data_IF_933053017550
#
_entry.id   IF_933053017550
#
_cell.length_a   1.000
_cell.length_b   1.000
_cell.length_c   1.000
_cell.angle_alpha   90.00
_cell.angle_beta   90.00
_cell.angle_gamma   90.00
#
_symmetry.space_group_name_H-M   'P 1'
#
loop_
_entity.id
_entity.type
_entity.pdbx_description
1 polymer ?
#
# COMPACT_ATOMS: atom_id res chain seq x y z
N UNK A 1 -0.57 -42.18 -25.84
CA UNK A 1 0.13 -41.24 -24.68
C UNK A 1 1.03 -40.30 -25.84
N UNK A 2 1.51 -40.62 -26.58
CA UNK A 2 2.82 -39.38 -27.48
C UNK A 2 1.89 -38.34 -28.17
N UNK A 3 0.59 -39.06 -28.86
CA UNK A 3 0.48 -38.04 -29.91
C UNK A 3 -1.24 -37.42 -28.72
N UNK A 4 -1.62 -37.61 -27.36
CA UNK A 4 -1.79 -36.69 -26.81
C UNK A 4 -1.04 -35.69 -26.21
N UNK A 5 0.74 -36.11 -25.78
CA UNK A 5 1.76 -35.07 -25.59
C UNK A 5 1.05 -33.80 -26.72
N UNK A 6 1.11 -33.94 -28.05
CA UNK A 6 1.61 -33.56 -28.88
C UNK A 6 0.23 -32.06 -29.18
N UNK A 7 -0.54 -32.49 -28.23
CA UNK A 7 -1.93 -31.45 -28.30
C UNK A 7 -1.97 -30.93 -26.91
N UNK A 8 -1.04 -30.85 -26.06
CA UNK A 8 -0.80 -30.35 -24.71
C UNK A 8 0.39 -29.50 -25.15
N UNK A 9 -0.16 -27.96 -25.20
CA UNK A 9 0.86 -26.67 -25.46
C UNK A 9 1.82 -26.31 -23.71
N UNK A 10 1.28 -27.05 -23.14
CA UNK A 10 2.03 -26.66 -21.78
C UNK A 10 1.13 -27.90 -20.92
N UNK A 11 2.59 -28.91 -20.25
CA UNK A 11 2.51 -29.55 -19.70
C UNK A 11 2.92 -29.10 -18.27
N UNK A 12 2.43 -29.06 -16.96
CA UNK A 12 2.30 -28.66 -16.01
C UNK A 12 2.76 -30.07 -15.12
N UNK A 13 4.01 -29.91 -14.39
CA UNK A 13 4.51 -31.14 -13.21
C UNK A 13 3.69 -31.39 -12.33
N UNK A 14 3.49 -32.49 -11.95
CA UNK A 14 2.56 -32.96 -10.93
C UNK A 14 3.31 -32.59 -9.67
N UNK A 15 4.71 -32.64 -9.66
CA UNK A 15 5.40 -31.85 -7.92
C UNK A 15 5.22 -30.95 -7.84
N UNK A 16 5.52 -29.73 -9.09
CA UNK A 16 5.25 -28.40 -9.20
C UNK A 16 3.98 -27.87 -9.02
N UNK A 17 2.66 -28.52 -9.44
CA UNK A 17 1.28 -28.30 -8.60
C UNK A 17 1.58 -28.42 -7.57
N UNK A 18 2.07 -29.53 -6.92
CA UNK A 18 1.62 -30.01 -5.53
C UNK A 18 2.37 -29.28 -4.50
N UNK A 19 3.76 -28.54 -4.72
CA UNK A 19 4.93 -27.50 -4.49
C UNK A 19 3.98 -25.76 -4.21
N UNK A 20 2.97 -25.92 -5.41
CA UNK A 20 2.14 -23.92 -5.62
C UNK A 20 1.21 -24.73 -4.65
N UNK A 21 0.36 -25.43 -4.65
CA UNK A 21 -0.96 -25.66 -3.67
C UNK A 21 -0.29 -25.85 -2.55
N UNK A 22 0.27 -26.19 -1.82
CA UNK A 22 0.82 -26.64 -1.03
C UNK A 22 1.16 -24.97 0.07
N UNK A 23 2.20 -24.60 -0.99
CA UNK A 23 1.98 -23.04 -0.32
C UNK A 23 1.18 -21.98 -0.39
N UNK A 24 0.11 -22.32 -1.59
CA UNK A 24 -1.11 -21.42 -1.60
C UNK A 24 -2.26 -21.87 0.01
N UNK A 25 -1.97 -23.06 0.48
CA UNK A 25 -2.85 -23.69 1.55
C UNK A 25 -2.23 -23.03 2.60
N UNK A 26 -0.73 -23.12 3.16
CA UNK A 26 -0.15 -22.25 3.94
C UNK A 26 -0.42 -20.60 3.93
N UNK A 27 -0.35 -20.00 2.93
CA UNK A 27 -0.57 -18.92 3.15
C UNK A 27 -2.32 -18.50 3.13
N UNK A 28 -2.82 -19.16 2.71
CA UNK A 28 -4.16 -18.98 3.00
C UNK A 28 -4.32 -19.20 4.44
N UNK A 29 -4.17 -20.29 5.35
CA UNK A 29 -4.00 -20.67 7.10
C UNK A 29 -3.62 -19.10 7.65
N UNK A 30 -2.77 -18.74 7.13
CA UNK A 30 -2.17 -17.00 7.57
C UNK A 30 -3.12 -16.53 7.73
N UNK A 31 -3.79 -16.10 6.35
CA UNK A 31 -4.74 -15.20 5.98
C UNK A 31 -6.17 -15.55 6.91
N UNK A 32 -6.47 -16.99 7.46
CA UNK A 32 -7.39 -17.13 7.77
C UNK A 32 -7.78 -16.46 9.77
N UNK A 33 -6.36 -17.46 10.13
CA UNK A 33 -5.87 -17.20 11.47
C UNK A 33 -5.22 -16.24 12.27
N UNK A 34 -4.26 -15.41 10.75
CA UNK A 34 -3.24 -14.50 11.85
C UNK A 34 -3.21 -13.65 10.32
N UNK A 35 -4.29 -12.62 10.23
CA UNK A 35 -4.77 -12.24 9.50
C UNK A 35 -3.94 -10.78 9.68
N UNK A 36 -4.11 -10.25 10.97
CA UNK A 36 -2.83 -9.21 11.19
C UNK A 36 -1.29 -9.38 10.58
N UNK A 37 -0.64 -10.63 10.83
CA UNK A 37 0.57 -10.94 10.40
C UNK A 37 0.51 -11.01 8.99
N UNK A 38 -0.90 -11.40 7.93
CA UNK A 38 -0.33 -11.65 6.56
C UNK A 38 -0.95 -10.59 6.10
N UNK A 39 -1.76 -9.34 6.51
CA UNK A 39 -1.58 -7.86 5.87
C UNK A 39 -0.69 -7.36 6.46
N UNK A 40 0.16 -7.04 7.43
CA UNK A 40 1.87 -6.80 7.60
C UNK A 40 2.79 -7.10 6.83
N UNK A 41 3.00 -8.46 6.55
CA UNK A 41 3.56 -8.96 5.40
C UNK A 41 3.44 -8.89 4.45
N UNK A 42 2.05 -8.66 3.76
CA UNK A 42 1.96 -8.59 2.21
C UNK A 42 1.94 -6.92 2.12
N UNK A 43 1.31 -6.21 3.00
CA UNK A 43 2.22 -4.62 3.08
C UNK A 43 3.22 -3.94 2.84
N UNK A 44 4.24 -4.64 3.97
CA UNK A 44 5.54 -4.11 4.08
C UNK A 44 6.23 -4.98 2.18
N UNK A 45 5.99 -6.34 1.74
CA UNK A 45 6.95 -6.80 0.96
C UNK A 45 6.82 -6.85 -0.68
N UNK A 46 5.35 -6.22 -0.78
CA UNK A 46 4.57 -6.11 -2.24
C UNK A 46 3.73 -4.99 -2.40
N UNK A 47 3.53 -4.29 -1.16
CA UNK A 47 2.65 -2.43 -1.70
C UNK A 47 3.22 -1.32 -2.03
N UNK A 48 4.08 -1.57 -3.16
CA UNK A 48 4.77 -0.92 -3.37
C UNK A 48 4.34 0.72 -3.52
N UNK A 49 3.25 0.52 -4.26
CA UNK A 49 2.18 1.99 -4.30
C UNK A 49 1.12 1.94 -3.54
N UNK A 50 1.30 1.50 -2.10
CA UNK A 50 0.74 2.03 -0.92
C UNK A 50 0.69 3.39 -0.57
N UNK A 51 -0.21 3.91 -0.89
CA UNK A 51 -0.65 5.43 -0.14
C UNK A 51 -1.32 5.49 0.95
N UNK A 52 -1.18 6.22 2.13
CA UNK A 52 -0.99 6.23 3.37
C UNK A 52 -2.93 7.08 3.36
N UNK A 53 -2.95 8.47 2.30
CA UNK A 53 -3.42 9.33 2.67
C UNK A 53 -4.71 8.64 1.68
N UNK A 54 -4.92 7.98 1.03
CA UNK A 54 -5.88 6.86 0.46
C UNK A 54 -6.59 6.00 1.40
N UNK A 55 -5.63 4.96 1.89
CA UNK A 55 -5.78 3.86 2.17
C UNK A 55 -5.80 3.62 3.78
N UNK A 56 -5.04 4.34 4.78
CA UNK A 56 -5.55 4.68 6.08
C UNK A 56 -6.21 5.34 6.63
N UNK A 57 -7.56 5.78 5.70
CA UNK A 57 -8.15 6.81 6.09
C UNK A 57 -9.80 6.22 5.92
N UNK A 58 -9.93 4.89 6.34
CA UNK A 58 -11.10 4.05 6.29
C UNK A 58 -11.63 3.83 5.25
N UNK A 59 -12.66 2.75 4.73
CA UNK A 59 -13.05 2.04 4.06
C UNK A 59 -13.98 2.97 2.94
N UNK A 60 -14.49 3.91 3.07
CA UNK A 60 -15.11 4.63 2.16
C UNK A 60 -14.04 5.47 1.10
N UNK A 61 -13.47 5.69 1.48
CA UNK A 61 -12.34 6.09 0.96
C UNK A 61 -11.41 6.00 0.10
N UNK A 62 -11.41 4.41 0.62
CA UNK A 62 -10.03 3.46 -0.68
C UNK A 62 -12.06 3.10 -1.29
N UNK A 63 -12.90 2.64 -1.11
CA UNK A 63 -14.01 2.79 -2.22
C UNK A 63 -14.17 3.60 -3.28
N UNK A 64 -14.09 5.04 -2.78
CA UNK A 64 -14.19 6.05 -3.52
C UNK A 64 -12.69 6.53 -5.07
N UNK A 65 -11.54 5.82 -4.38
CA UNK A 65 -10.35 5.79 -4.49
C UNK A 65 -10.82 4.16 -6.04
N UNK A 66 -11.66 3.26 -5.60
CA UNK A 66 -11.39 2.44 -6.72
C UNK A 66 -12.08 2.46 -7.83
N UNK A 67 -13.26 3.20 -7.16
CA UNK A 67 -14.51 3.90 -8.51
C UNK A 67 -13.25 4.82 -9.21
N UNK A 68 -12.86 5.97 -9.05
CA UNK A 68 -12.12 6.83 -9.29
C UNK A 68 -11.24 6.12 -10.84
N UNK A 69 -10.64 4.98 -10.12
CA UNK A 69 -10.01 4.44 -11.26
C UNK A 69 -10.73 3.30 -12.25
N UNK A 70 -11.60 2.48 -11.68
CA UNK A 70 -12.08 2.17 -12.78
C UNK A 70 -12.91 3.23 -13.77
N UNK A 71 -13.33 4.33 -13.21
CA UNK A 71 -13.84 5.52 -14.28
C UNK A 71 -12.83 5.65 -15.09
N UNK A 72 -11.69 5.95 -14.90
CA UNK A 72 -10.67 6.25 -15.73
C UNK A 72 -10.40 5.33 -16.86
N UNK A 73 -10.52 3.67 -16.13
CA UNK A 73 -10.17 3.40 -17.31
C UNK A 73 -11.97 3.07 -18.15
N UNK A 74 -12.75 2.84 -17.79
CA UNK A 74 -14.03 3.29 -19.01
C UNK A 74 -14.43 4.43 -19.42
N UNK A 75 -13.46 5.33 -19.36
CA UNK A 75 -13.50 6.85 -20.28
C UNK A 75 -12.67 6.86 -21.15
N UNK A 76 -11.30 5.77 -21.06
CA UNK A 76 -10.27 5.53 -22.71
C UNK A 76 -11.24 4.59 -23.46
N UNK A 77 -11.91 3.77 -22.62
CA UNK A 77 -12.74 2.73 -23.25
C UNK A 77 -13.80 3.29 -24.37
N UNK A 78 -14.41 4.41 -23.90
CA UNK A 78 -15.20 5.01 -24.74
C UNK A 78 -15.22 5.09 -26.15
N UNK A 79 -13.72 5.75 -26.34
CA UNK A 79 -13.57 5.97 -27.70
C UNK A 79 -12.91 5.03 -28.54
N UNK A 80 -13.18 4.25 -28.16
CA UNK A 80 -12.97 2.23 -28.87
C UNK A 80 -13.83 1.76 -29.26
N UNK A 81 -15.09 1.78 -28.44
CA UNK A 81 -16.51 1.30 -28.37
C UNK A 81 -17.28 0.63 -30.05
N UNK A 82 -17.26 1.58 -30.88
CA UNK A 82 -17.71 1.67 -32.47
C UNK A 82 -16.95 0.00 -32.82
N UNK A 83 -15.60 -0.64 -32.28
CA UNK A 83 -15.03 -1.14 -33.33
C UNK A 83 -14.70 -2.70 -32.45
N UNK A 84 -15.71 -2.74 -30.94
CA UNK A 84 -15.71 -4.09 -30.33
C UNK A 84 -16.97 -4.88 -29.89
N UNK A 85 -17.88 -4.71 -30.89
CA UNK A 85 -19.05 -5.80 -30.77
C UNK A 85 -18.70 -6.97 -30.75
N UNK A 86 -17.64 -7.66 -31.66
CA UNK A 86 -17.35 -9.12 -31.10
C UNK A 86 -16.53 -9.42 -30.36
N UNK A 87 -15.22 -8.41 -29.85
CA UNK A 87 -14.73 -8.46 -29.19
C UNK A 87 -15.28 -8.80 -26.97
N UNK A 88 -16.47 -8.45 -27.22
CA UNK A 88 -17.15 -8.30 -25.44
C UNK A 88 -17.12 -9.94 -25.63
N UNK A 89 -17.82 -10.77 -25.89
CA UNK A 89 -17.89 -12.37 -26.01
C UNK A 89 -16.32 -13.25 -25.48
N UNK A 90 -15.64 -12.55 -26.23
CA UNK A 90 -13.95 -13.13 -25.68
C UNK A 90 -13.46 -12.30 -25.08
N UNK A 91 -13.95 -10.71 -24.41
CA UNK A 91 -13.15 -10.15 -23.28
C UNK A 91 -13.97 -10.78 -22.04
N UNK A 92 -15.14 -11.39 -21.59
CA UNK A 92 -15.81 -11.45 -20.13
C UNK A 92 -15.07 -12.87 -19.85
N UNK A 93 -14.22 -13.50 -20.94
CA UNK A 93 -12.97 -14.34 -20.07
C UNK A 93 -11.88 -13.48 -19.87
N UNK A 94 -11.83 -12.47 -19.79
CA UNK A 94 -10.74 -11.69 -19.75
C UNK A 94 -10.79 -10.46 -18.56
N UNK A 95 -12.10 -10.80 -18.35
CA UNK A 95 -12.32 -9.32 -17.43
C UNK A 95 -11.43 -8.56 -16.64
N UNK A 96 -10.58 -9.00 -16.52
CA UNK A 96 -8.88 -8.17 -15.95
C UNK A 96 -8.11 -7.45 -16.46
N UNK A 97 -8.33 -7.62 -17.58
CA UNK A 97 -7.74 -7.44 -19.07
C UNK A 97 -7.84 -5.76 -19.53
N UNK A 98 -9.90 -5.57 -19.84
CA UNK A 98 -9.93 -4.88 -20.29
C UNK A 98 -10.39 -3.64 -19.39
N UNK A 99 -10.45 -3.83 -18.17
CA UNK A 99 -10.84 -2.55 -17.15
C UNK A 99 -9.34 -1.99 -17.11
N UNK A 100 -8.12 -2.59 -17.80
CA UNK A 100 -7.05 -2.55 -17.64
C UNK A 100 -5.88 -1.27 -18.72
N UNK A 101 -6.72 -0.88 -19.95
CA UNK A 101 -5.56 -0.51 -21.21
C UNK A 101 -5.52 0.85 -20.94
N UNK A 102 -6.69 1.82 -20.13
CA UNK A 102 -6.68 3.20 -19.64
C UNK A 102 -6.08 3.02 -18.28
N UNK A 103 -6.04 2.20 -17.55
CA UNK A 103 -4.96 2.85 -15.97
C UNK A 103 -3.65 2.15 -16.16
N UNK A 104 -3.27 2.91 -16.08
CA UNK A 104 -1.20 2.98 -16.03
C UNK A 104 -0.83 1.37 -15.14
N UNK A 105 0.12 1.28 -15.63
CA UNK A 105 0.74 -0.21 -14.60
C UNK A 105 0.69 0.03 -12.92
N UNK A 106 0.86 1.68 -12.67
CA UNK A 106 0.31 2.08 -11.02
C UNK A 106 -1.02 1.96 -10.77
N UNK A 107 -1.84 2.33 -11.30
CA UNK A 107 -3.44 2.01 -11.10
C UNK A 107 -3.69 0.70 -10.92
N UNK A 108 -3.30 0.19 -11.72
CA UNK A 108 -3.55 -1.21 -11.33
C UNK A 108 -2.72 -2.01 -9.93
N UNK A 109 -1.95 -1.68 -10.04
CA UNK A 109 -1.01 -2.06 -9.00
C UNK A 109 -1.69 -1.39 -7.47
N UNK A 110 -1.99 -0.41 -7.96
CA UNK A 110 -2.79 0.05 -6.80
C UNK A 110 -3.97 -0.37 -6.51
N UNK A 111 -4.41 -0.56 -7.36
CA UNK A 111 -5.92 -1.14 -7.02
C UNK A 111 -5.99 -2.68 -6.49
N UNK A 112 -5.06 -3.58 -6.78
CA UNK A 112 -4.83 -4.67 -5.88
C UNK A 112 -4.34 -4.73 -4.66
N UNK A 113 -3.93 -3.97 -4.13
CA UNK A 113 -3.42 -3.31 -3.12
C UNK A 113 -4.87 -2.79 -2.02
N UNK A 114 -5.57 -1.49 -2.85
CA UNK A 114 -6.95 -1.28 -2.53
C UNK A 114 -7.71 -2.67 -2.19
N UNK A 115 -8.39 -3.60 -3.15
CA UNK A 115 -8.92 -4.63 -2.96
C UNK A 115 -8.85 -5.39 -1.34
N UNK A 116 -7.39 -5.43 -0.89
CA UNK A 116 -6.65 -6.21 -0.21
C UNK A 116 -6.92 -5.24 1.34
N UNK A 117 -6.94 -4.01 1.34
CA UNK A 117 -7.19 -2.61 2.09
C UNK A 117 -8.42 -3.06 2.32
N UNK A 118 -9.30 -3.01 1.45
CA UNK A 118 -10.63 -3.54 1.48
C UNK A 118 -11.18 -4.23 2.72
N UNK A 119 -10.86 -5.34 1.97
CA UNK A 119 -10.90 -6.58 2.42
C UNK A 119 -10.41 -6.81 4.30
N UNK A 120 -9.48 -6.22 4.58
CA UNK A 120 -9.05 -5.98 5.79
C UNK A 120 -9.47 -4.88 6.68
N UNK A 121 -10.40 -4.28 6.10
CA UNK A 121 -11.10 -3.51 6.75
C UNK A 121 -12.52 -3.91 7.13
N UNK A 122 -13.32 -4.75 6.04
CA UNK A 122 -14.32 -5.51 6.24
C UNK A 122 -14.38 -6.43 7.23
N UNK A 123 -12.85 -7.40 7.82
CA UNK A 123 -12.74 -8.13 8.46
C UNK A 123 -12.28 -7.27 9.95
N UNK A 124 -12.70 -6.23 10.29
CA UNK A 124 -12.71 -5.53 10.85
C UNK A 124 -11.44 -4.89 11.55
N UNK A 125 -10.08 -4.96 10.75
CA UNK A 125 -8.79 -4.50 11.20
C UNK A 125 -8.78 -3.19 10.13
N UNK A 126 -8.40 -2.28 11.30
CA UNK A 126 -7.99 -0.87 10.92
C UNK A 126 -6.23 -0.77 10.77
N UNK A 127 -6.37 0.51 9.81
CA UNK A 127 -4.73 0.81 10.38
C UNK A 127 -4.89 2.15 11.61
N UNK A 128 -3.92 2.32 11.89
CA UNK A 128 -3.44 3.24 12.81
C UNK A 128 -2.97 4.19 12.44
N UNK A 129 -3.15 5.50 12.88
CA UNK A 129 -2.45 6.85 12.58
C UNK A 129 -0.89 6.52 12.51
N UNK A 130 -0.54 7.05 11.41
CA UNK A 130 1.37 7.35 11.27
C UNK A 130 1.77 8.48 12.71
N UNK A 131 2.38 7.48 13.48
CA UNK A 131 3.49 8.59 14.19
C UNK A 131 4.52 8.62 14.06
N UNK A 132 5.33 9.55 14.42
CA UNK A 132 7.01 10.01 14.25
C UNK A 132 8.07 8.92 15.14
N UNK A 133 7.27 8.69 16.30
CA UNK A 133 8.02 8.07 16.99
C UNK A 133 7.54 6.38 17.04
N UNK A 134 6.66 5.55 16.79
CA UNK A 134 5.96 4.84 16.63
C UNK A 134 6.50 3.67 15.52
N UNK A 135 5.96 4.92 14.19
CA UNK A 135 5.98 4.21 13.39
C UNK A 135 7.48 3.85 12.65
N UNK A 136 7.70 2.46 11.88
CA UNK A 136 8.85 2.27 11.27
C UNK A 136 9.69 2.79 9.98
N UNK A 137 10.40 3.28 9.90
CA UNK A 137 10.78 3.72 8.86
C UNK A 137 10.06 3.29 7.21
N UNK A 138 10.06 1.54 7.10
CA UNK A 138 9.81 1.09 6.18
C UNK A 138 9.01 0.03 6.23
N UNK A 139 8.79 -0.18 7.50
CA UNK A 139 7.91 -2.19 7.46
C UNK A 139 6.39 -1.90 8.34
N UNK A 140 5.63 -2.06 8.14
CA UNK A 140 4.37 -2.45 9.10
C UNK A 140 4.12 -3.00 10.25
N UNK A 141 4.10 -2.26 11.24
CA UNK A 141 4.16 -3.30 12.48
C UNK A 141 2.47 -3.77 12.93
N UNK A 142 2.33 -4.19 13.63
CA UNK A 142 0.85 -4.94 14.00
C UNK A 142 1.14 -4.63 15.55
N UNK A 143 0.16 -3.88 16.32
CA UNK A 143 0.06 -3.43 17.20
C UNK A 143 -1.46 -4.42 17.68
N UNK A 144 -1.68 -4.06 19.33
CA UNK A 144 -3.21 -4.33 19.34
C UNK A 144 -4.33 -3.71 19.10
N UNK A 145 -4.45 -2.73 18.82
CA UNK A 145 -6.03 -2.21 18.29
C UNK A 145 -5.84 -2.03 16.10
N UNK A 146 -4.53 -2.55 16.03
CA UNK A 146 -4.65 -2.67 14.21
C UNK A 146 -2.94 -2.32 13.38
N UNK A 147 -2.96 -2.36 12.67
CA UNK A 147 -1.86 -2.11 11.84
C UNK A 147 -0.97 -0.60 11.37
N UNK A 148 0.07 -0.41 12.01
CA UNK A 148 0.67 0.63 11.74
C UNK A 148 1.37 0.79 10.85
N UNK A 149 1.39 1.89 9.67
CA UNK A 149 1.93 2.45 8.22
C UNK A 149 3.57 2.74 9.33
N UNK A 150 4.34 2.62 7.84
CA UNK A 150 5.31 3.18 7.97
C UNK A 150 5.45 4.20 7.50
N UNK A 151 6.59 4.91 7.71
CA UNK A 151 6.64 6.48 7.55
C UNK A 151 6.93 6.79 5.66
N UNK A 152 7.58 5.57 5.87
CA UNK A 152 7.43 5.86 3.59
C UNK A 152 6.02 5.30 3.51
N UNK A 153 4.87 5.17 4.15
CA UNK A 153 3.82 5.20 3.05
C UNK A 153 3.28 6.24 2.50
N UNK A 154 3.93 7.16 3.77
CA UNK A 154 3.52 9.14 3.13
C UNK A 154 3.65 9.12 2.18
N UNK A 155 3.00 9.75 0.82
CA UNK A 155 3.20 10.19 -0.13
C UNK A 155 4.17 11.17 -0.35
N UNK A 156 5.58 10.87 -1.00
CA UNK A 156 5.91 11.95 -1.05
C UNK A 156 7.30 12.19 0.07
N UNK A 157 7.24 11.25 1.08
CA UNK A 157 8.38 10.67 2.38
C UNK A 157 9.45 9.77 1.81
N UNK A 158 10.05 10.05 1.01
CA UNK A 158 11.37 9.06 0.53
C UNK A 158 11.61 7.63 1.66
N UNK A 159 11.96 6.82 0.97
CA UNK A 159 12.97 5.79 2.34
C UNK A 159 14.26 6.33 3.13
N UNK A 160 15.10 7.38 2.11
CA UNK A 160 15.84 7.79 2.94
C UNK A 160 15.95 8.58 3.98
N UNK A 161 14.81 9.48 3.74
CA UNK A 161 14.36 10.39 4.65
C UNK A 161 13.74 9.63 5.99
N UNK A 162 12.93 8.56 5.89
CA UNK A 162 12.46 7.42 6.53
C UNK A 162 13.31 7.13 7.65
N UNK A 163 14.03 6.86 7.10
CA UNK A 163 15.52 5.61 7.64
C UNK A 163 16.27 6.93 8.53
N UNK A 164 16.34 8.10 8.01
CA UNK A 164 16.85 9.42 9.17
C UNK A 164 16.29 10.07 9.87
N UNK A 165 14.94 9.80 9.81
CA UNK A 165 13.85 10.04 11.05
C UNK A 165 14.21 9.09 11.96
N UNK A 166 14.49 7.30 11.41
CA UNK A 166 14.32 6.88 12.25
C UNK A 166 15.63 6.39 13.24
N UNK A 167 16.89 6.73 12.59
CA UNK A 167 17.97 6.90 13.44
C UNK A 167 17.92 7.78 14.29
N UNK A 168 17.65 8.87 14.00
CA UNK A 168 17.62 10.23 14.46
C UNK A 168 17.16 9.95 15.95
N UNK A 169 15.94 9.35 16.12
CA UNK A 169 14.68 9.01 16.98
C UNK A 169 15.67 8.16 18.44
N UNK A 170 16.47 7.50 17.76
CA UNK A 170 16.85 6.72 18.63
C UNK A 170 18.15 7.18 19.82
N UNK A 171 18.47 8.41 18.94
CA UNK A 171 19.36 9.32 20.37
C UNK A 171 18.31 10.36 21.24
N UNK A 172 17.06 9.59 21.39
CA UNK A 172 15.86 10.34 22.36
C UNK A 172 15.17 11.37 21.33
N UNK A 173 14.15 11.67 21.74
CA UNK A 173 12.88 12.34 21.77
C UNK A 173 13.45 13.67 20.90
N UNK A 174 12.72 14.46 19.90
CA UNK A 174 12.99 15.86 19.57
C UNK A 174 12.62 16.89 20.01
N UNK A 175 13.54 17.72 20.37
CA UNK A 175 12.97 18.80 21.68
C UNK A 175 12.27 19.90 20.08
N UNK A 176 12.24 19.88 19.44
CA UNK A 176 11.79 20.86 18.32
C UNK A 176 11.65 20.33 16.77
N UNK A 177 11.04 21.03 15.70
CA UNK A 177 10.87 20.80 14.48
C UNK A 177 12.57 21.03 14.09
N UNK A 178 13.15 22.01 14.47
CA UNK A 178 14.69 22.07 13.79
C UNK A 178 15.47 21.05 14.32
N UNK A 179 15.70 20.54 15.72
CA UNK A 179 16.17 19.73 16.28
C UNK A 179 15.58 18.29 15.36
N UNK A 180 14.52 18.07 14.74
CA UNK A 180 14.18 16.68 13.97
C UNK A 180 14.98 17.02 12.60
N UNK A 181 15.15 18.45 12.16
CA UNK A 181 15.49 18.31 10.52
C UNK A 181 17.08 18.02 10.70
N UNK A 182 17.33 18.83 12.05
CA UNK A 182 19.22 18.81 11.57
C UNK A 182 19.80 17.23 12.36
N UNK A 183 18.82 16.87 12.97
CA UNK A 183 19.79 15.30 13.46
C UNK A 183 18.73 14.30 11.79
N UNK A 184 17.27 14.44 11.59
CA UNK A 184 17.05 13.04 10.23
C UNK A 184 17.96 13.96 9.05
N UNK A 185 18.51 14.82 9.25
CA UNK A 185 18.78 15.64 7.61
C UNK A 185 17.81 15.71 6.66
N UNK A 186 16.72 16.00 6.84
CA UNK A 186 15.09 16.28 6.30
C UNK A 186 14.82 17.40 5.64
N UNK A 187 14.50 17.73 4.56
CA UNK A 187 14.27 18.96 3.88
C UNK A 187 13.11 19.57 4.70
N UNK A 188 12.33 20.61 3.61
CA UNK A 188 11.29 21.52 4.82
C UNK A 188 10.09 21.34 4.11
N UNK A 189 10.05 20.24 3.02
CA UNK A 189 8.86 19.61 2.05
C UNK A 189 8.31 18.31 3.24
N UNK A 190 9.47 17.56 3.60
CA UNK A 190 9.03 16.66 4.76
C UNK A 190 8.45 16.95 5.97
N UNK A 191 9.23 17.80 6.11
CA UNK A 191 8.41 18.60 7.30
C UNK A 191 6.89 19.11 7.28
N UNK A 192 6.71 20.12 6.01
CA UNK A 192 5.09 20.14 5.67
C UNK A 192 4.26 18.97 5.59
N UNK A 193 5.15 17.52 4.94
CA UNK A 193 4.07 16.80 5.02
C UNK A 193 4.04 15.59 6.59
N UNK A 194 4.45 15.55 7.14
CA UNK A 194 4.59 15.61 8.73
C UNK A 194 3.48 16.52 9.54
N UNK A 195 3.86 17.50 9.08
CA UNK A 195 2.86 18.98 9.84
C UNK A 195 1.30 18.16 9.45
N UNK A 196 1.47 18.12 8.10
CA UNK A 196 0.10 17.93 7.20
C UNK A 196 -0.98 16.72 8.19
N UNK A 197 -0.03 15.71 7.78
CA UNK A 197 -0.45 14.55 8.44
C UNK A 197 -0.68 14.50 10.17
N UNK A 198 -0.54 15.81 10.74
CA UNK A 198 -0.43 15.55 11.98
C UNK A 198 0.70 15.03 13.19
N UNK A 199 1.83 14.38 12.84
CA UNK A 199 2.72 13.56 13.35
C UNK A 199 3.52 14.43 14.17
N UNK A 200 3.72 15.79 14.10
CA UNK A 200 4.17 17.10 14.18
C UNK A 200 3.25 17.74 15.31
N UNK A 201 2.22 17.54 15.81
CA UNK A 201 1.46 18.12 16.34
C UNK A 201 1.89 18.19 18.03
N UNK A 202 2.19 19.44 18.67
CA UNK A 202 2.49 19.56 19.44
C UNK A 202 4.09 20.06 19.83
N UNK A 203 4.57 19.86 18.73
CA UNK A 203 6.26 20.34 18.52
C UNK A 203 6.48 21.45 18.67
N UNK A 204 7.43 22.03 19.15
CA UNK A 204 7.80 23.63 19.00
C UNK A 204 8.58 23.53 17.78
N UNK A 205 8.54 25.44 16.76
CA UNK A 205 9.37 25.53 15.74
C UNK A 205 10.99 25.12 16.13
N UNK A 206 11.06 25.68 17.49
CA UNK A 206 12.84 26.02 17.35
C UNK A 206 13.27 25.25 19.01
N UNK A 207 14.37 25.51 19.53
CA UNK A 207 14.56 25.23 20.69
C UNK A 207 15.04 26.59 21.46
N UNK A 208 14.62 27.66 20.81
CA UNK A 208 14.70 29.17 21.23
C UNK A 208 13.33 29.35 22.25
N UNK A 209 13.79 29.25 23.63
CA UNK A 209 12.57 29.40 24.60
C UNK A 209 12.00 31.51 23.87
N UNK A 210 11.30 31.70 23.32
CA UNK A 210 10.80 33.30 23.14
C UNK A 210 11.07 33.83 24.96
N UNK A 211 11.69 35.02 24.85
CA UNK A 211 12.12 35.55 25.62
C UNK A 211 11.01 36.42 26.04
N UNK A 212 9.87 36.95 25.08
CA UNK A 212 8.74 37.40 25.07
C UNK A 212 7.63 36.20 24.48
N UNK A 213 7.21 36.14 25.58
CA UNK A 213 5.61 35.10 25.80
C UNK A 213 4.45 35.67 25.57
#
# INVERSE_FOLDING_TARGET
YIKSCEKIKYMFPKAHAAAYVTNAFRIAWFKVHEPKAYYTAFFTIRADEFDSDVMCYGKEKVKNKMKEIELAGKAATKKDQDTYGVLEIVLEMYEIDLQGNAATTKDKNMYAILELVLEMYERGINFLPIDLYKSHSTKFQIEDEGIRPPLNSVPGLGTVAAQGIETAKKDGKFMSIDDMKIRSKIGNSVVELLTKMGCLKGMSQSNQMSLFG
#
